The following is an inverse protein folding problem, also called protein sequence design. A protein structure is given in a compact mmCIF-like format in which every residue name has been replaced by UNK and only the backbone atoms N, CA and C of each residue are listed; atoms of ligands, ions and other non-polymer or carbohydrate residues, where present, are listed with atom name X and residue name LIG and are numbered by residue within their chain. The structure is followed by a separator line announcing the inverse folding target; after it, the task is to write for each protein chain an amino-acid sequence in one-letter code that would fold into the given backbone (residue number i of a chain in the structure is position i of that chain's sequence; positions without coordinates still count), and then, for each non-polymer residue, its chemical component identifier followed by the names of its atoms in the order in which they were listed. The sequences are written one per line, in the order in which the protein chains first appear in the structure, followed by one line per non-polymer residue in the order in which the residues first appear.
data_IF_786884447052
#
_entry.id   IF_786884447052
#
_cell.length_a   1.000
_cell.length_b   1.000
_cell.length_c   1.000
_cell.angle_alpha   90.00
_cell.angle_beta   90.00
_cell.angle_gamma   90.00
#
_symmetry.space_group_name_H-M   'P 1'
#
loop_
_entity.id
_entity.type
_entity.pdbx_description
1 polymer ?
#
# COMPACT_ATOMS: atom_id res chain seq x y z
N UNK A 1 14.61 -19.19 0.85
CA UNK A 1 13.55 -19.26 1.47
C UNK A 1 12.58 -18.12 2.18
N UNK A 2 11.69 -17.97 2.31
CA UNK A 2 10.96 -16.82 2.72
C UNK A 2 10.55 -16.95 4.14
N UNK A 3 10.78 -15.32 4.72
CA UNK A 3 11.19 -15.65 6.27
C UNK A 3 8.99 -15.71 6.49
N UNK A 4 8.96 -16.29 7.36
CA UNK A 4 7.64 -16.17 7.64
C UNK A 4 7.03 -15.31 8.88
N UNK A 5 8.05 -14.73 9.34
CA UNK A 5 7.61 -14.16 10.72
C UNK A 5 7.21 -12.61 9.84
N UNK A 6 6.25 -11.96 10.03
CA UNK A 6 5.62 -10.29 9.72
C UNK A 6 6.97 -9.65 10.40
N UNK A 7 7.27 -8.52 9.94
CA UNK A 7 7.27 -7.40 10.35
C UNK A 7 6.95 -7.13 11.66
N UNK A 8 7.76 -6.75 12.67
CA UNK A 8 6.92 -6.47 14.06
C UNK A 8 5.64 -5.27 13.53
N UNK A 9 4.98 -5.00 14.83
CA UNK A 9 3.95 -3.94 14.54
C UNK A 9 4.08 -3.37 16.21
N UNK A 10 3.95 -2.53 15.73
CA UNK A 10 3.49 -1.07 16.78
C UNK A 10 2.34 -0.70 17.11
N UNK A 11 1.65 -0.69 16.38
CA UNK A 11 0.17 -0.83 17.11
C UNK A 11 -0.88 -2.10 16.57
N UNK A 12 -1.25 -2.35 18.27
CA UNK A 12 -1.93 -3.87 17.93
C UNK A 12 -3.32 -4.18 17.25
N UNK A 13 -3.78 -2.69 17.24
CA UNK A 13 -5.11 -2.64 16.51
C UNK A 13 -4.50 -2.90 14.57
N UNK A 14 -3.43 -2.91 14.14
CA UNK A 14 -3.40 -2.88 13.03
C UNK A 14 -2.91 -4.36 12.94
N UNK A 15 -2.27 -4.60 14.02
CA UNK A 15 -2.15 -6.08 13.81
C UNK A 15 -3.29 -7.74 13.91
N UNK A 16 -4.37 -6.63 14.97
CA UNK A 16 -5.68 -7.58 14.47
C UNK A 16 -6.12 -7.50 13.30
N UNK A 17 -6.24 -6.27 12.59
CA UNK A 17 -6.37 -5.97 11.31
C UNK A 17 -6.32 -6.75 10.21
N UNK A 18 -4.49 -7.38 10.36
CA UNK A 18 -4.12 -7.98 9.61
C UNK A 18 -4.27 -10.04 9.97
N UNK A 19 -4.48 -9.86 10.79
CA UNK A 19 -4.92 -11.40 11.93
C UNK A 19 -6.44 -11.56 11.03
N UNK A 20 -7.27 -10.68 10.85
CA UNK A 20 -8.53 -11.00 10.29
C UNK A 20 -8.57 -11.23 8.60
N UNK A 21 -7.20 -10.99 8.12
CA UNK A 21 -8.04 -11.34 6.60
C UNK A 21 -7.71 -12.84 6.50
N UNK A 22 -8.51 -13.39 5.46
CA UNK A 22 -8.37 -15.02 4.94
C UNK A 22 -6.75 -15.00 5.06
N UNK A 23 -6.42 -16.54 5.15
CA UNK A 23 -5.10 -16.94 5.15
C UNK A 23 -4.18 -16.60 3.55
N UNK A 24 -4.98 -16.88 2.76
CA UNK A 24 -4.64 -16.42 1.08
C UNK A 24 -4.47 -15.91 1.08
N UNK A 25 -5.28 -14.13 1.59
CA UNK A 25 -4.87 -12.98 1.33
C UNK A 25 -4.03 -12.49 2.10
N UNK A 26 -3.94 -12.70 3.50
CA UNK A 26 -3.02 -12.72 4.16
C UNK A 26 -1.46 -12.35 3.57
N UNK A 27 -0.93 -12.94 3.00
CA UNK A 27 0.22 -13.24 2.39
C UNK A 27 0.39 -11.98 1.17
N UNK A 28 -0.50 -12.01 0.80
CA UNK A 28 -0.90 -10.53 -0.39
C UNK A 28 -1.07 -9.28 0.54
N UNK A 29 -1.30 -9.39 1.39
CA UNK A 29 -1.41 -7.88 2.48
C UNK A 29 0.12 -7.73 2.93
N UNK A 30 0.80 -9.08 3.56
CA UNK A 30 2.15 -8.71 4.21
C UNK A 30 3.21 -8.44 2.95
N UNK A 31 2.58 -9.22 2.17
CA UNK A 31 3.80 -8.30 0.67
C UNK A 31 3.48 -7.28 0.65
N UNK A 32 2.25 -6.56 0.82
CA UNK A 32 1.97 -5.19 0.36
C UNK A 32 2.52 -4.53 1.44
N UNK A 33 2.71 -4.83 2.72
CA UNK A 33 3.18 -4.21 3.75
C UNK A 33 4.43 -3.74 3.55
N UNK A 34 5.03 -5.32 3.30
CA UNK A 34 6.56 -5.11 3.31
C UNK A 34 7.40 -4.23 2.28
N UNK A 35 6.67 -4.32 1.50
CA UNK A 35 7.00 -3.28 -0.08
C UNK A 35 6.93 -2.09 0.57
N UNK A 36 5.89 -1.59 1.14
CA UNK A 36 5.27 -0.02 1.53
C UNK A 36 6.83 0.49 2.43
N UNK A 37 6.79 -0.30 3.54
CA UNK A 37 7.84 -0.36 4.28
C UNK A 37 9.45 -0.07 3.48
N UNK A 38 9.74 -0.98 2.57
CA UNK A 38 10.58 -0.70 2.02
C UNK A 38 11.02 0.18 1.18
N UNK A 39 9.66 0.81 0.35
CA UNK A 39 9.76 1.79 -0.50
C UNK A 39 10.26 3.12 0.09
N UNK A 40 9.48 3.05 1.69
CA UNK A 40 9.66 4.41 2.64
C UNK A 40 10.86 4.49 2.95
N UNK A 41 11.83 3.53 3.13
CA UNK A 41 13.07 3.33 4.02
C UNK A 41 14.09 3.85 2.22
N UNK A 42 13.44 3.77 1.12
CA UNK A 42 14.77 4.14 0.27
C UNK A 42 13.90 5.94 0.05
N UNK A 43 13.07 6.29 0.46
CA UNK A 43 12.54 7.69 0.00
C UNK A 43 12.56 8.25 1.82
N UNK A 44 13.63 9.15 1.52
CA UNK A 44 14.19 9.74 3.21
C UNK A 44 13.29 10.98 2.74
N UNK A 45 12.61 11.78 2.25
CA UNK A 45 11.84 12.94 1.59
C UNK A 45 10.58 12.55 2.36
N UNK A 46 9.99 11.11 2.68
CA UNK A 46 8.74 10.95 3.30
C UNK A 46 8.75 11.07 4.37
N UNK A 47 10.08 10.82 5.07
CA UNK A 47 10.29 10.46 6.87
C UNK A 47 10.00 9.11 7.33
N UNK A 48 9.48 9.30 8.63
CA UNK A 48 9.34 8.03 9.04
C UNK A 48 7.69 8.04 9.01
N UNK A 49 7.37 6.67 8.74
CA UNK A 49 5.85 5.72 8.39
C UNK A 49 5.57 5.14 9.50
N UNK A 50 4.09 6.24 9.75
CA UNK A 50 3.06 5.95 10.49
C UNK A 50 2.41 5.31 10.05
N UNK A 51 2.18 3.45 11.04
CA UNK A 51 1.49 2.21 10.46
C UNK A 51 0.15 2.49 11.43
N UNK A 52 -0.78 3.15 11.48
CA UNK A 52 -2.56 3.10 11.77
C UNK A 52 -3.41 2.50 11.04
N UNK A 53 -4.90 2.40 11.58
CA UNK A 53 -6.08 2.40 10.97
C UNK A 53 -6.74 3.35 10.55
N UNK A 54 -7.31 3.35 9.65
CA UNK A 54 -8.19 4.00 8.88
C UNK A 54 -9.35 3.16 8.28
N UNK A 55 -10.19 3.87 8.71
CA UNK A 55 -11.81 3.05 8.26
C UNK A 55 -11.46 1.72 8.56
N UNK A 56 -10.74 1.38 9.44
CA UNK A 56 -10.60 0.07 9.74
C UNK A 56 -10.00 -1.00 9.01
N UNK A 57 -9.02 -0.56 7.97
CA UNK A 57 -7.69 -0.95 7.15
C UNK A 57 -6.30 -0.23 7.86
N UNK A 58 -5.79 -1.11 7.60
CA UNK A 58 -4.06 -1.04 7.33
C UNK A 58 -3.98 0.41 7.01
N UNK A 59 -2.83 1.50 7.64
CA UNK A 59 -3.26 2.83 6.81
C UNK A 59 -1.61 3.37 7.00
N UNK A 60 -0.78 3.95 5.77
CA UNK A 60 0.18 4.31 5.96
C UNK A 60 0.48 5.59 5.29
N UNK A 61 0.92 6.49 6.85
CA UNK A 61 0.72 8.03 6.54
C UNK A 61 2.39 8.51 6.75
N UNK A 62 2.81 9.90 6.28
CA UNK A 62 4.00 10.74 6.18
C UNK A 62 3.77 11.73 7.46
N UNK A 63 3.55 11.03 8.36
CA UNK A 63 2.46 12.16 9.30
C UNK A 63 3.84 13.11 10.05
N UNK A 64 4.73 12.85 10.04
CA UNK A 64 5.92 14.11 10.27
C UNK A 64 6.28 14.83 9.31
N UNK A 65 6.12 14.50 8.36
CA UNK A 65 6.77 15.51 6.78
C UNK A 65 5.34 16.13 6.13
N UNK A 66 4.27 14.93 6.18
CA UNK A 66 3.20 15.74 5.77
C UNK A 66 3.58 15.88 4.01
N UNK A 67 4.69 14.77 3.56
CA UNK A 67 5.14 14.65 2.04
C UNK A 67 3.89 14.00 0.70
N UNK A 68 3.35 13.03 1.83
CA UNK A 68 2.50 11.78 0.98
C UNK A 68 1.04 11.82 1.01
N UNK A 69 0.37 11.42 0.27
CA UNK A 69 -1.14 11.30 0.72
C UNK A 69 -1.16 9.65 0.93
N UNK A 70 -2.23 9.69 2.13
CA UNK A 70 -2.69 8.15 2.86
C UNK A 70 -2.83 6.87 1.71
N UNK A 71 -1.90 5.84 2.35
CA UNK A 71 -2.29 4.62 1.24
C UNK A 71 -2.35 3.64 2.14
N UNK A 72 -3.72 2.83 1.74
CA UNK A 72 -3.96 1.32 2.54
C UNK A 72 -4.44 0.19 2.00
N UNK A 73 -4.27 -1.04 2.75
CA UNK A 73 -4.46 -2.13 2.42
C UNK A 73 -5.85 -2.12 2.60
N UNK A 74 -6.48 -3.21 2.03
CA UNK A 74 -8.05 -3.76 2.21
C UNK A 74 -8.13 -4.83 1.34
N UNK A 75 -9.78 -5.25 1.72
CA UNK A 75 -10.12 -6.49 1.05
C UNK A 75 -11.08 -5.91 0.14
N UNK A 76 -11.44 -6.57 -1.49
CA UNK A 76 -12.41 -6.40 -1.77
C UNK A 76 -13.69 -6.88 -1.41
N UNK A 77 -15.07 -6.49 -1.94
CA UNK A 77 -16.23 -7.07 -1.64
C UNK A 77 -16.15 -9.19 -2.34
N UNK A 78 -14.89 -8.68 -2.75
CA UNK A 78 -14.70 -10.39 -4.10
C UNK A 78 -13.43 -11.04 -2.79
N UNK A 79 -13.02 -10.50 -1.99
CA UNK A 79 -11.85 -11.17 -0.84
C UNK A 79 -10.41 -11.02 -1.32
N UNK A 80 -10.51 -9.78 -2.55
CA UNK A 80 -9.30 -9.81 -3.33
C UNK A 80 -8.72 -9.19 -2.40
N UNK A 81 -7.55 -8.59 -1.90
CA UNK A 81 -6.59 -7.42 -1.74
C UNK A 81 -6.48 -6.22 -2.57
N UNK A 82 -6.22 -5.39 -2.11
CA UNK A 82 -5.78 -4.32 -3.00
C UNK A 82 -5.01 -3.00 -2.03
N UNK A 83 -4.46 -2.25 -2.62
CA UNK A 83 -3.69 -1.06 -1.96
C UNK A 83 -4.66 0.03 -2.70
N UNK A 84 -4.64 0.72 -1.57
CA UNK A 84 -5.70 2.01 -1.86
C UNK A 84 -4.91 3.20 -2.08
N UNK A 85 -5.45 4.14 -2.58
CA UNK A 85 -4.97 5.23 -2.48
C UNK A 85 -6.12 6.39 -2.47
N UNK A 86 -6.14 7.82 -1.99
CA UNK A 86 -6.90 8.77 -2.24
C UNK A 86 -7.38 8.83 -3.23
N UNK A 87 -8.97 9.06 -3.65
CA UNK A 87 -9.49 9.18 -5.03
C UNK A 87 -9.45 10.54 -5.57
N UNK A 88 -8.95 11.54 -5.04
CA UNK A 88 -9.05 12.76 -5.43
C UNK A 88 -7.49 12.82 -5.89
N UNK A 89 -6.62 11.69 -5.71
CA UNK A 89 -5.06 12.21 -6.30
C UNK A 89 -4.89 11.80 -7.38
N UNK A 90 -4.27 11.57 -8.12
CA UNK A 90 -3.72 11.11 -9.23
C UNK A 90 -2.90 9.77 -9.39
N UNK A 91 -2.38 9.12 -8.21
CA UNK A 91 -1.70 8.11 -7.70
C UNK A 91 -2.37 7.10 -8.90
N UNK A 92 -3.51 6.52 -8.56
CA UNK A 92 -3.85 5.19 -9.15
C UNK A 92 -3.83 5.87 -10.84
N UNK A 93 -4.15 6.77 -11.43
CA UNK A 93 -4.57 7.31 -12.60
C UNK A 93 -3.32 6.92 -13.46
N UNK A 94 -1.68 7.93 -12.46
CA UNK A 94 -1.03 8.09 -12.70
C UNK A 94 -0.22 6.22 -12.99
N UNK A 95 -0.45 5.44 -12.48
CA UNK A 95 0.34 3.91 -12.23
C UNK A 95 -0.49 3.35 -13.33
N UNK A 96 -1.88 3.63 -13.75
CA UNK A 96 -2.46 2.71 -14.73
C UNK A 96 -1.94 3.45 -16.18
N UNK A 97 -1.68 4.54 -16.34
CA UNK A 97 -1.30 5.34 -17.54
C UNK A 97 0.45 4.43 -17.40
N UNK A 98 1.03 4.36 -16.59
CA UNK A 98 2.28 4.14 -17.02
C UNK A 98 2.46 2.37 -17.10
N UNK A 99 2.29 1.54 -16.75
CA UNK A 99 1.28 0.65 -16.74
C UNK A 99 0.11 -0.23 -17.15
N UNK A 100 -0.06 0.21 -18.65
CA UNK A 100 -1.29 0.12 -19.05
C UNK A 100 -1.76 -1.37 -19.46
N UNK A 101 -2.73 -2.10 -18.79
CA UNK A 101 -3.19 -3.32 -18.72
C UNK A 101 -2.37 -4.56 -18.23
N UNK A 102 -1.31 -3.75 -17.37
CA UNK A 102 -0.79 -4.69 -16.49
C UNK A 102 -1.48 -5.09 -15.20
N UNK A 103 -1.88 -4.44 -14.50
CA UNK A 103 -3.12 -5.02 -13.24
C UNK A 103 -4.21 -4.49 -13.13
N UNK A 104 -5.13 -5.02 -12.39
CA UNK A 104 -6.73 -4.65 -12.42
C UNK A 104 -6.69 -3.27 -11.76
N UNK A 105 -7.27 -2.19 -12.21
CA UNK A 105 -8.08 -1.12 -11.64
C UNK A 105 -9.01 -0.84 -11.04
N UNK A 106 -9.15 -0.30 -10.26
CA UNK A 106 -10.56 -0.36 -9.78
C UNK A 106 -10.64 0.99 -9.56
N UNK A 107 -11.37 1.85 -10.55
CA UNK A 107 -11.50 3.37 -10.71
C UNK A 107 -10.04 3.85 -10.62
N UNK A 108 -10.27 5.01 -9.53
CA UNK A 108 -9.39 5.84 -9.51
C UNK A 108 -8.82 6.04 -8.15
N UNK A 109 -9.14 4.65 -7.58
CA UNK A 109 -8.61 4.11 -5.87
C UNK A 109 -7.95 2.84 -5.64
N UNK A 110 -7.71 1.87 -6.52
CA UNK A 110 -7.02 1.20 -6.51
C UNK A 110 -6.46 0.45 -7.21
N UNK A 111 -5.36 -0.36 -6.81
CA UNK A 111 -4.60 -1.69 -7.52
C UNK A 111 -4.99 -2.63 -6.90
N UNK A 112 -5.95 -3.64 -7.40
CA UNK A 112 -6.22 -5.15 -6.93
C UNK A 112 -5.58 -6.39 -7.12
N UNK A 113 -5.04 -7.34 -6.46
CA UNK A 113 -4.42 -8.65 -6.23
C UNK A 113 -5.43 -9.80 -6.12
N UNK A 114 -5.10 -10.86 -7.23
CA UNK A 114 -6.00 -11.85 -6.96
C UNK A 114 -5.46 -12.56 -6.04
N UNK A 115 -3.95 -13.01 -5.52
CA UNK A 115 -3.07 -13.66 -5.01
C UNK A 115 -1.40 -12.67 -4.89
N UNK A 116 -0.89 -13.40 -4.37
CA UNK A 116 0.48 -12.31 -4.15
C UNK A 116 1.93 -12.49 -5.40
N UNK A 117 1.22 -13.41 -6.14
CA UNK A 117 1.88 -13.64 -7.62
C UNK A 117 1.89 -12.31 -8.48
N UNK A 118 0.79 -11.75 -8.30
CA UNK A 118 0.15 -10.13 -8.83
C UNK A 118 0.93 -9.09 -8.25
N UNK A 119 1.50 -9.39 -7.44
CA UNK A 119 2.36 -8.55 -6.65
C UNK A 119 3.78 -8.40 -7.58
N UNK A 120 3.67 -6.87 -8.57
CA UNK A 120 4.95 -7.11 -9.22
C UNK A 120 6.23 -5.44 -8.73
N UNK A 121 7.20 -5.89 -7.53
CA UNK A 121 7.71 -4.96 -6.82
C UNK A 121 8.10 -3.31 -7.73
N UNK A 122 8.80 -3.76 -8.77
CA UNK A 122 9.02 -2.95 -9.85
C UNK A 122 8.32 -1.61 -10.21
N UNK A 123 7.06 -2.21 -10.15
CA UNK A 123 5.78 -1.01 -10.80
C UNK A 123 5.51 -0.46 -9.68
N UNK A 124 5.10 -1.46 -8.77
CA UNK A 124 4.41 -0.94 -7.33
C UNK A 124 5.24 -0.12 -6.67
N UNK A 125 6.51 -0.19 -6.61
CA UNK A 125 7.24 0.75 -6.01
C UNK A 125 7.01 2.51 -6.76
N UNK A 126 6.77 2.50 -7.86
CA UNK A 126 6.47 3.53 -8.39
C UNK A 126 5.55 4.56 -7.67
N UNK A 127 4.19 3.24 -7.68
CA UNK A 127 3.38 3.74 -7.37
C UNK A 127 3.80 4.46 -5.73
N UNK A 128 3.44 3.41 -5.14
CA UNK A 128 3.98 3.80 -3.76
C UNK A 128 4.89 5.25 -3.03
N UNK A 129 6.12 5.33 -4.06
CA UNK A 129 6.90 6.64 -3.53
C UNK A 129 5.91 7.52 -4.15
N UNK A 130 5.19 7.61 -4.90
CA UNK A 130 4.52 8.95 -5.73
C UNK A 130 3.85 8.82 -4.55
N UNK A 131 3.01 7.97 -4.03
CA UNK A 131 2.02 7.91 -2.67
C UNK A 131 2.44 8.68 -2.15
N UNK A 132 3.63 8.35 -1.20
CA UNK A 132 4.45 8.93 0.27
C UNK A 132 5.60 10.23 -0.33
N UNK A 133 5.45 10.60 -1.89
CA UNK A 133 5.95 12.22 -2.03
C UNK A 133 5.03 13.10 -2.73
N UNK A 134 3.48 12.85 -2.64
CA UNK A 134 2.45 13.02 -3.40
C UNK A 134 2.75 14.86 -3.44
N UNK A 135 2.93 15.49 -1.70
CA UNK A 135 2.23 17.34 -2.10
C UNK A 135 3.73 17.41 -2.40
N UNK A 136 5.15 16.42 -2.42
CA UNK A 136 5.81 16.94 -3.01
C UNK A 136 6.23 17.02 -4.67
N UNK A 137 5.75 16.19 -4.79
CA UNK A 137 5.79 16.61 -6.78
C UNK A 137 5.15 17.92 -7.23
N UNK A 138 4.50 18.32 -6.44
CA UNK A 138 4.18 19.59 -6.95
C UNK A 138 5.24 21.36 -7.08
N UNK A 139 6.33 20.53 -5.88
CA UNK A 139 7.11 22.38 -6.27
C UNK A 139 7.98 22.30 -7.73
#
# INVERSE_FOLDING_TARGET
MISVTPRPFGDKAVEKAFAAFPTEALKTAFALRDLIFDVAAQTPQAGPIEETLRWGQPAYLTSQTKAGSTLRIGLMKTGEVAIFAYCATTIISTYAATFPEMDRIEGNRAVVFANVDDIVPERLWLLIQHGLTYHLADG
#
